data_IF_307333996406
#
_entry.id   IF_307333996406
#
_cell.length_a   1.000
_cell.length_b   1.000
_cell.length_c   1.000
_cell.angle_alpha   90.00
_cell.angle_beta   90.00
_cell.angle_gamma   90.00
#
_symmetry.space_group_name_H-M   'P 1'
#
loop_
_entity.id
_entity.type
_entity.pdbx_description
1 polymer ?
#
# COMPACT_ATOMS: atom_id res chain seq x y z
N UNK A 1 24.34 28.95 -19.05
CA UNK A 1 22.60 28.14 -19.97
C UNK A 1 21.45 28.24 -18.55
N UNK A 2 20.92 28.99 -18.45
CA UNK A 2 19.48 29.16 -17.46
C UNK A 2 18.86 27.94 -17.88
N UNK A 3 18.69 26.97 -16.61
CA UNK A 3 17.89 25.90 -16.26
C UNK A 3 16.71 26.36 -16.82
N UNK A 4 15.67 25.70 -17.86
CA UNK A 4 14.80 25.83 -18.04
C UNK A 4 13.73 25.67 -17.43
N UNK A 5 13.60 25.39 -16.39
CA UNK A 5 12.72 25.03 -15.04
C UNK A 5 12.67 26.26 -14.38
N UNK A 6 13.93 26.75 -13.94
CA UNK A 6 14.31 27.95 -12.78
C UNK A 6 13.90 28.90 -12.91
N UNK A 7 13.37 29.17 -11.82
CA UNK A 7 12.25 30.49 -11.62
C UNK A 7 10.64 29.92 -12.83
N UNK A 8 10.47 29.03 -13.17
CA UNK A 8 9.11 29.22 -14.37
C UNK A 8 8.24 28.54 -14.09
N UNK A 9 7.38 28.89 -13.06
CA UNK A 9 6.46 28.05 -12.47
C UNK A 9 4.99 27.56 -13.59
N UNK A 10 5.23 28.45 -14.61
CA UNK A 10 4.43 27.63 -15.75
C UNK A 10 4.72 26.75 -16.40
N UNK A 11 5.68 26.41 -16.64
CA UNK A 11 6.91 25.46 -17.41
C UNK A 11 6.59 24.36 -16.42
N UNK A 12 7.06 24.71 -15.06
CA UNK A 12 6.70 23.64 -14.04
C UNK A 12 5.45 22.62 -13.71
N UNK A 13 4.47 23.50 -14.03
CA UNK A 13 2.72 23.49 -13.74
C UNK A 13 2.58 22.83 -15.36
N UNK A 14 2.56 22.70 -16.55
CA UNK A 14 3.07 22.47 -17.79
C UNK A 14 3.43 20.52 -17.55
N UNK A 15 4.60 20.61 -17.28
CA UNK A 15 4.96 19.33 -16.98
C UNK A 15 4.58 18.67 -15.61
N UNK A 16 4.10 19.09 -14.91
CA UNK A 16 3.16 18.15 -13.79
C UNK A 16 1.73 17.85 -14.66
N UNK A 17 1.34 19.06 -15.54
CA UNK A 17 0.11 18.28 -15.86
C UNK A 17 -0.22 18.04 -17.04
N UNK A 18 1.07 17.40 -17.65
CA UNK A 18 1.05 16.28 -18.87
C UNK A 18 0.54 14.89 -18.37
N UNK A 19 -0.25 14.64 -18.97
CA UNK A 19 -0.79 13.15 -18.66
C UNK A 19 0.27 11.95 -19.22
N UNK A 20 1.14 11.78 -19.90
CA UNK A 20 1.80 10.96 -20.29
C UNK A 20 2.97 11.21 -19.50
N UNK A 21 3.24 11.64 -19.10
CA UNK A 21 4.77 12.12 -17.61
C UNK A 21 3.87 11.36 -16.41
N UNK A 22 2.78 12.13 -15.98
CA UNK A 22 2.02 11.54 -14.72
C UNK A 22 1.61 10.56 -14.99
N UNK A 23 1.21 9.07 -15.98
CA UNK A 23 0.74 7.83 -16.57
C UNK A 23 2.15 7.06 -16.14
N UNK A 24 3.10 7.42 -16.41
CA UNK A 24 3.84 6.24 -16.75
C UNK A 24 4.48 6.73 -15.08
N UNK A 25 4.87 7.90 -14.37
CA UNK A 25 5.11 8.00 -13.04
C UNK A 25 4.51 7.19 -12.18
N UNK A 26 3.29 7.48 -12.41
CA UNK A 26 2.12 6.80 -11.59
C UNK A 26 2.13 5.31 -11.50
N UNK A 27 2.42 4.59 -12.73
CA UNK A 27 1.99 3.14 -13.09
C UNK A 27 3.21 2.62 -12.52
N UNK A 28 4.73 3.04 -12.48
CA UNK A 28 5.43 2.63 -12.43
C UNK A 28 5.33 2.08 -10.87
N UNK A 29 4.99 3.60 -9.86
CA UNK A 29 3.97 3.56 -8.15
C UNK A 29 3.34 2.80 -7.96
N UNK A 30 2.56 2.37 -8.43
CA UNK A 30 1.35 1.44 -8.40
C UNK A 30 1.78 -0.05 -8.54
N UNK A 31 2.88 -0.34 -9.38
CA UNK A 31 3.72 -1.29 -9.39
C UNK A 31 4.19 -1.65 -8.45
N UNK A 32 4.89 -1.10 -7.64
CA UNK A 32 5.73 -0.99 -6.44
C UNK A 32 4.35 -1.24 -5.48
N UNK A 33 3.54 -0.55 -5.09
CA UNK A 33 2.57 -0.54 -4.39
C UNK A 33 1.58 -2.34 -4.55
N UNK A 34 1.47 -2.86 -5.31
CA UNK A 34 1.18 -4.15 -5.11
C UNK A 34 1.99 -5.07 -4.43
N UNK A 35 3.04 -5.22 -5.19
CA UNK A 35 3.93 -5.72 -4.29
C UNK A 35 4.56 -5.97 -3.00
N UNK A 36 4.15 -4.33 -2.67
CA UNK A 36 4.48 -3.94 -0.87
C UNK A 36 2.88 -5.02 -0.35
N UNK A 37 1.82 -4.41 -0.87
CA UNK A 37 0.33 -5.32 -0.35
C UNK A 37 0.79 -6.57 -0.14
N UNK A 38 1.23 -7.29 -1.38
CA UNK A 38 1.61 -8.31 -1.03
C UNK A 38 2.24 -9.00 0.38
N UNK A 39 3.60 -8.12 0.39
CA UNK A 39 4.55 -8.52 1.55
C UNK A 39 3.57 -8.24 2.84
N UNK A 40 2.95 -6.98 3.03
CA UNK A 40 2.36 -7.44 4.38
C UNK A 40 1.51 -8.16 4.50
N UNK A 41 0.82 -8.48 3.29
CA UNK A 41 -0.50 -9.61 3.39
C UNK A 41 0.36 -11.00 3.97
N UNK A 42 1.25 -11.13 3.35
CA UNK A 42 2.24 -12.54 3.66
C UNK A 42 2.59 -12.74 4.35
N UNK A 43 2.94 -11.48 5.32
CA UNK A 43 3.34 -11.65 6.73
C UNK A 43 2.00 -11.27 7.68
N UNK A 44 1.42 -10.82 6.96
CA UNK A 44 -0.11 -10.99 8.58
C UNK A 44 -0.55 -12.43 8.14
N UNK A 45 -0.69 -13.21 7.24
CA UNK A 45 -1.04 -14.26 7.22
C UNK A 45 0.40 -15.42 7.98
N UNK A 46 1.21 -15.15 7.61
CA UNK A 46 2.30 -15.93 8.16
C UNK A 46 1.74 -15.69 10.39
N UNK A 47 1.97 -14.48 10.42
CA UNK A 47 1.91 -14.21 12.08
C UNK A 47 0.47 -14.38 12.33
N UNK A 48 -0.70 -14.84 11.71
CA UNK A 48 -1.69 -15.51 12.33
C UNK A 48 -1.59 -17.04 12.12
N UNK A 49 -0.90 -17.75 11.32
CA UNK A 49 -0.69 -18.81 11.33
C UNK A 49 -0.30 -19.47 12.43
N UNK A 50 1.37 -18.64 12.88
CA UNK A 50 2.41 -18.70 13.82
C UNK A 50 1.53 -18.84 14.92
N UNK A 51 0.42 -18.25 15.52
CA UNK A 51 0.04 -17.56 16.75
C UNK A 51 -1.41 -18.71 17.21
N UNK A 52 -2.11 -19.21 15.55
CA UNK A 52 -2.99 -20.05 16.01
C UNK A 52 -4.48 -19.03 15.39
N UNK A 53 -4.15 -18.41 15.17
CA UNK A 53 -5.70 -17.48 15.08
C UNK A 53 -6.31 -17.29 13.76
N UNK A 54 -5.98 -18.03 12.63
CA UNK A 54 -6.22 -18.72 11.05
C UNK A 54 -7.73 -18.67 11.61
N UNK A 55 -8.58 -19.17 12.26
CA UNK A 55 -10.03 -19.53 12.54
C UNK A 55 -10.30 -18.65 13.32
N UNK A 56 -10.55 -17.57 13.77
CA UNK A 56 -11.40 -16.77 13.86
C UNK A 56 -11.56 -15.44 13.29
N UNK A 57 -12.34 -15.41 13.14
CA UNK A 57 -13.55 -14.11 11.94
C UNK A 57 -13.09 -13.08 11.62
N UNK A 58 -12.49 -12.62 12.93
CA UNK A 58 -12.10 -11.19 12.76
C UNK A 58 -10.92 -11.26 12.27
N UNK A 59 -10.07 -12.26 12.75
CA UNK A 59 -8.54 -12.53 12.00
C UNK A 59 -8.84 -12.51 10.35
N UNK A 60 -9.81 -12.98 10.17
CA UNK A 60 -10.27 -14.01 8.80
C UNK A 60 -10.66 -12.38 8.05
N UNK A 61 -11.11 -12.10 8.16
CA UNK A 61 -12.13 -10.91 7.81
C UNK A 61 -10.73 -9.67 7.72
N UNK A 62 -10.38 -9.48 8.72
CA UNK A 62 -8.42 -8.51 8.18
C UNK A 62 -8.12 -8.86 6.99
N UNK A 63 -7.48 -10.05 6.98
CA UNK A 63 -6.86 -10.43 5.91
C UNK A 63 -7.77 -10.69 4.45
N UNK A 64 -8.50 -10.79 4.66
CA UNK A 64 -10.03 -11.38 3.79
C UNK A 64 -9.44 -9.91 3.01
N UNK A 65 -9.86 -8.15 3.94
CA UNK A 65 -9.62 -7.13 3.34
C UNK A 65 -8.58 -6.87 3.13
N UNK A 66 -7.17 -7.15 3.42
CA UNK A 66 -5.97 -6.87 2.31
C UNK A 66 -5.81 -7.83 1.67
N UNK A 67 -6.56 -9.07 1.11
CA UNK A 67 -6.92 -9.71 0.16
C UNK A 67 -7.45 -8.85 -1.30
N UNK A 68 -8.47 -8.16 -0.76
CA UNK A 68 -9.22 -7.24 -1.60
C UNK A 68 -8.19 -6.26 -1.68
N UNK A 69 -8.10 -5.46 -1.04
CA UNK A 69 -7.35 -4.42 -1.35
C UNK A 69 -5.70 -4.39 -2.75
N UNK A 70 -5.29 -6.01 -2.19
CA UNK A 70 -3.95 -6.56 -3.60
C UNK A 70 -5.00 -6.42 -4.82
N UNK A 71 -6.11 -7.02 -4.92
CA UNK A 71 -6.82 -7.40 -6.19
C UNK A 71 -7.75 -6.37 -6.50
N UNK A 72 -8.30 -5.32 -5.53
CA UNK A 72 -8.61 -3.93 -6.53
C UNK A 72 -7.62 -3.39 -7.36
N UNK A 73 -6.28 -3.17 -6.38
CA UNK A 73 -5.11 -2.52 -7.14
C UNK A 73 -4.46 -3.05 -8.57
N UNK A 74 -4.36 -4.87 -8.32
CA UNK A 74 -3.95 -5.25 -9.21
C UNK A 74 -4.86 -5.02 -10.49
N UNK A 75 -6.38 -5.06 -10.42
CA UNK A 75 -7.00 -5.23 -11.43
C UNK A 75 -7.08 -3.71 -11.99
N UNK A 76 -6.84 -2.66 -11.38
CA UNK A 76 -6.94 -1.10 -11.86
C UNK A 76 -5.40 -1.50 -12.64
N UNK A 77 -4.72 -1.47 -12.30
CA UNK A 77 -3.27 -1.79 -12.94
C UNK A 77 -3.33 -2.33 -14.16
N UNK A 78 -4.05 -3.52 -14.36
CA UNK A 78 -4.27 -4.53 -15.76
C UNK A 78 -5.10 -3.90 -16.79
N UNK A 79 -6.65 -2.95 -15.80
CA UNK A 79 -6.91 -2.42 -16.97
C UNK A 79 -6.48 -1.27 -17.05
N UNK A 80 -5.39 -0.48 -16.42
CA UNK A 80 -4.73 0.60 -17.15
C UNK A 80 -3.71 0.62 -18.55
N UNK A 81 -3.07 -0.99 -18.38
CA UNK A 81 -2.33 -1.45 -19.34
C UNK A 81 -3.33 -1.91 -20.75
N UNK A 82 -4.47 -2.71 -20.28
CA UNK A 82 -5.13 -2.75 -21.48
C UNK A 82 -5.74 -1.99 -22.33
N UNK A 83 -6.16 -0.66 -21.11
CA UNK A 83 -7.20 0.49 -22.18
C UNK A 83 -5.74 1.31 -22.31
N UNK A 84 -4.64 0.83 -22.06
CA UNK A 84 -3.38 1.98 -22.55
C UNK A 84 -3.37 2.60 -24.08
N UNK A 85 -3.38 3.37 -24.76
CA UNK A 85 -2.68 4.13 -25.97
C UNK A 85 -1.61 4.18 -26.47
N UNK A 86 -1.05 4.76 -27.79
CA UNK A 86 0.46 5.26 -28.10
C UNK A 86 -0.22 6.48 -28.33
N UNK A 87 1.29 7.44 -27.75
CA UNK A 87 1.19 8.52 -28.05
C UNK A 87 1.72 8.80 -29.51
N UNK A 88 1.72 10.27 -29.75
CA UNK A 88 2.98 11.15 -31.04
C UNK A 88 4.08 10.50 -31.11
N UNK A 89 4.69 10.00 -29.86
CA UNK A 89 6.20 9.76 -29.78
C UNK A 89 6.24 8.46 -30.03
N UNK A 90 5.20 7.77 -30.20
CA UNK A 90 5.12 5.92 -30.15
C UNK A 90 5.48 5.46 -28.50
N UNK A 91 5.18 6.15 -27.70
CA UNK A 91 5.27 5.61 -26.18
C UNK A 91 3.85 5.11 -26.06
N UNK A 92 3.86 4.29 -25.49
CA UNK A 92 2.56 3.18 -25.30
C UNK A 92 2.45 3.88 -23.69
N UNK A 93 1.30 4.48 -23.38
CA UNK A 93 1.23 5.35 -22.04
C UNK A 93 -0.38 4.27 -21.28
N UNK A 94 -0.27 3.81 -20.48
CA UNK A 94 -1.25 2.93 -19.36
C UNK A 94 -2.16 4.01 -19.51
N UNK A 95 -3.63 3.36 -19.44
CA UNK A 95 -4.85 4.60 -19.17
C UNK A 95 -4.69 5.55 -17.65
N UNK A 96 -4.63 6.77 -17.56
CA UNK A 96 -4.80 7.42 -16.50
C UNK A 96 -5.69 7.57 -15.79
N UNK A 97 -6.99 7.34 -15.96
CA UNK A 97 -8.16 7.28 -15.21
C UNK A 97 -8.00 6.19 -14.19
N UNK A 98 -7.67 4.74 -14.73
CA UNK A 98 -7.17 3.66 -13.58
C UNK A 98 -6.19 4.19 -12.69
N UNK A 99 -5.04 4.10 -13.26
CA UNK A 99 -3.78 4.87 -12.23
C UNK A 99 -4.05 5.66 -11.72
N UNK A 100 -4.46 7.01 -12.28
CA UNK A 100 -5.30 7.53 -10.97
C UNK A 100 -6.38 7.12 -9.26
N UNK A 101 -7.06 6.40 -10.19
CA UNK A 101 -7.83 5.46 -8.78
C UNK A 101 -6.94 4.69 -8.11
N UNK A 102 -6.07 3.80 -8.81
CA UNK A 102 -5.27 3.11 -8.07
C UNK A 102 -4.29 4.00 -7.02
N UNK A 103 -3.36 5.09 -7.45
CA UNK A 103 -2.85 6.20 -7.19
C UNK A 103 -3.89 6.63 -5.34
N UNK A 104 -4.97 6.76 -5.93
CA UNK A 104 -5.85 7.43 -4.55
C UNK A 104 -6.23 6.43 -3.89
N UNK A 105 -6.33 5.42 -3.91
CA UNK A 105 -6.52 4.17 -3.43
C UNK A 105 -5.23 3.68 -2.36
N UNK A 106 -4.35 4.26 -2.82
CA UNK A 106 -3.30 3.39 -2.38
C UNK A 106 -2.78 4.23 -1.24
N UNK A 107 -3.39 5.42 -0.99
CA UNK A 107 -2.50 6.73 -0.18
C UNK A 107 -3.65 6.00 1.17
N UNK A 108 -4.82 5.38 0.99
CA UNK A 108 -5.67 4.72 1.68
C UNK A 108 -5.20 3.41 2.19
N UNK A 109 -4.83 2.65 1.33
CA UNK A 109 -5.11 0.78 1.63
C UNK A 109 -3.22 0.54 2.41
N UNK A 110 -2.26 1.03 2.03
CA UNK A 110 -1.15 0.86 2.30
C UNK A 110 -1.40 1.71 4.21
N UNK A 111 -1.53 2.76 4.96
CA UNK A 111 -1.78 2.63 5.69
C UNK A 111 -2.68 1.71 6.97
N UNK A 112 -3.82 1.33 6.42
CA UNK A 112 -5.00 0.39 6.26
C UNK A 112 -3.93 -0.73 6.71
N UNK A 113 -2.86 -1.45 5.87
CA UNK A 113 -2.57 -2.27 5.63
C UNK A 113 -1.52 -2.69 6.65
N UNK A 114 -0.98 -1.58 6.68
CA UNK A 114 0.23 -1.26 8.40
C UNK A 114 -0.86 -1.42 9.56
N UNK A 115 -2.29 -0.61 9.84
CA UNK A 115 -2.85 -0.69 11.05
C UNK A 115 -3.54 -2.48 11.07
N UNK A 116 -3.76 -3.36 10.04
CA UNK A 116 -4.29 -4.41 9.83
C UNK A 116 -3.28 -5.29 10.39
N UNK A 117 -2.04 -5.44 10.57
CA UNK A 117 -0.70 -6.03 10.55
C UNK A 117 -0.45 -5.83 12.22
N UNK A 118 -0.63 -4.16 12.42
CA UNK A 118 -0.76 -4.22 13.99
C UNK A 118 -2.03 -5.08 14.93
N UNK A 119 -2.95 -4.45 14.11
CA UNK A 119 -3.80 -5.78 14.73
C UNK A 119 -3.71 -7.07 15.05
N UNK A 120 -3.07 -7.80 14.23
CA UNK A 120 -3.09 -9.17 14.11
C UNK A 120 -2.13 -9.52 15.28
N UNK A 121 -0.49 -8.62 15.19
CA UNK A 121 -0.05 -9.34 16.12
C UNK A 121 0.11 -8.78 17.51
N UNK A 122 -1.05 -7.91 17.53
CA UNK A 122 -1.11 -7.27 18.72
C UNK A 122 0.37 -6.86 19.87
N UNK A 123 0.02 -7.47 20.57
CA UNK A 123 0.86 -7.06 21.88
C UNK A 123 1.98 -7.91 21.66
N UNK A 124 1.95 -8.80 21.35
CA UNK A 124 2.99 -9.61 20.43
C UNK A 124 4.47 -9.02 20.03
N UNK A 125 4.35 -8.19 19.27
CA UNK A 125 5.01 -6.43 18.69
C UNK A 125 5.85 -6.06 19.94
N UNK A 126 5.46 -5.60 21.25
CA UNK A 126 5.45 -4.93 22.46
C UNK A 126 6.22 -5.75 23.02
N UNK A 127 6.53 -7.57 22.88
CA UNK A 127 7.05 -8.20 23.61
C UNK A 127 8.65 -8.61 23.19
N UNK A 128 8.65 -8.43 22.02
CA UNK A 128 9.75 -8.97 21.35
C UNK A 128 11.01 -8.97 22.15
N UNK A 129 11.67 -9.94 22.36
CA UNK A 129 13.42 -9.80 22.33
C UNK A 129 13.95 -8.53 22.00
N UNK A 130 15.04 -8.13 22.54
CA UNK A 130 15.33 -6.89 22.06
C UNK A 130 16.66 -7.12 21.10
N UNK A 131 17.37 -8.48 21.49
CA UNK A 131 18.32 -8.91 20.36
C UNK A 131 18.36 -10.13 20.24
N UNK A 132 19.15 -10.88 19.74
CA UNK A 132 19.00 -12.74 19.10
C UNK A 132 19.77 -13.29 19.83
N UNK A 133 20.99 -12.29 20.34
CA UNK A 133 21.83 -12.63 21.78
C UNK A 133 21.13 -13.62 23.13
N UNK A 134 19.43 -12.89 23.40
CA UNK A 134 19.04 -12.91 24.54
C UNK A 134 18.70 -14.49 24.37
N UNK A 135 18.52 -15.20 23.25
CA UNK A 135 18.50 -17.12 23.19
C UNK A 135 19.45 -17.49 23.54
N UNK A 136 20.55 -16.42 23.96
CA UNK A 136 22.13 -17.60 24.31
C UNK A 136 22.59 -16.61 25.88
N UNK A 137 21.08 -16.10 26.05
CA UNK A 137 21.64 -15.49 27.40
C UNK A 137 21.30 -16.46 29.07
N UNK A 138 20.99 -15.85 30.32
CA UNK A 138 21.25 -17.01 31.09
C UNK A 138 19.22 -17.41 31.18
N UNK A 139 18.41 -16.30 30.03
CA UNK A 139 16.44 -16.73 30.45
C UNK A 139 16.68 -17.36 28.87
N UNK A 140 17.38 -17.43 28.36
CA UNK A 140 17.31 -18.44 27.25
C UNK A 140 16.15 -19.83 26.59
N UNK A 141 15.75 -20.36 28.13
CA UNK A 141 15.19 -21.38 28.29
C UNK A 141 13.61 -20.56 28.82
N UNK A 142 14.08 -20.06 29.10
CA UNK A 142 12.24 -19.10 29.66
C UNK A 142 11.80 -18.25 28.18
N UNK A 143 12.47 -17.68 27.24
CA UNK A 143 12.26 -17.40 25.69
C UNK A 143 11.98 -18.68 25.38
N UNK A 144 12.50 -19.58 25.06
CA UNK A 144 12.36 -20.68 24.36
C UNK A 144 10.55 -21.35 24.93
N UNK A 145 10.33 -20.93 26.20
CA UNK A 145 9.31 -21.81 26.87
C UNK A 145 8.21 -20.76 26.33
N UNK A 146 8.15 -19.53 26.38
CA UNK A 146 7.56 -18.26 26.96
C UNK A 146 7.01 -17.74 25.34
N UNK A 147 8.07 -17.95 24.98
CA UNK A 147 7.75 -17.13 23.40
C UNK A 147 7.56 -17.49 21.80
N UNK A 148 7.28 -19.23 22.30
CA UNK A 148 6.88 -20.09 21.09
C UNK A 148 5.60 -19.69 20.88
N UNK A 149 5.21 -19.53 19.42
CA UNK A 149 3.55 -19.68 18.83
C UNK A 149 3.42 -21.23 19.23
N UNK A 150 1.76 -21.14 18.49
CA UNK A 150 1.05 -22.01 18.32
C UNK A 150 1.78 -23.46 17.29
N UNK A 151 2.38 -22.91 16.21
CA UNK A 151 2.89 -23.89 15.49
C UNK A 151 4.38 -23.34 14.86
N UNK A 152 4.94 -23.14 15.68
CA UNK A 152 6.42 -21.95 15.56
C UNK A 152 7.31 -21.85 16.64
N UNK A 153 8.22 -22.17 16.52
CA UNK A 153 9.18 -21.95 17.74
C UNK A 153 9.31 -21.06 18.28
N UNK A 154 10.26 -20.69 19.23
CA UNK A 154 10.12 -19.13 19.77
C UNK A 154 11.31 -18.21 19.24
N UNK A 155 12.34 -19.23 18.41
CA UNK A 155 13.17 -18.54 18.00
C UNK A 155 12.84 -17.49 16.24
N UNK A 156 12.20 -18.43 15.58
CA UNK A 156 11.24 -18.09 14.36
C UNK A 156 10.50 -17.38 14.43
N UNK A 157 9.36 -17.10 15.48
CA UNK A 157 8.20 -16.36 15.63
C UNK A 157 9.17 -15.17 15.92
N UNK A 158 10.27 -15.07 16.90
CA UNK A 158 10.38 -13.33 17.38
C UNK A 158 11.49 -12.93 15.69
N UNK A 159 12.08 -14.08 14.75
CA UNK A 159 12.50 -13.21 13.33
C UNK A 159 10.99 -12.73 12.21
N UNK A 160 10.35 -13.33 12.69
CA UNK A 160 8.59 -13.33 11.84
C UNK A 160 8.52 -11.87 12.24
N UNK A 161 8.57 -12.04 13.79
CA UNK A 161 7.45 -10.74 14.44
C UNK A 161 8.70 -9.67 14.16
N UNK A 162 9.90 -9.62 14.17
CA UNK A 162 10.98 -8.75 14.07
C UNK A 162 11.09 -8.12 12.57
N UNK A 163 10.56 -8.77 11.27
CA UNK A 163 10.11 -8.91 10.40
C UNK A 163 9.51 -7.71 9.98
N UNK A 164 8.25 -8.21 10.64
CA UNK A 164 6.99 -7.46 10.70
C UNK A 164 7.37 -5.72 11.17
N UNK A 165 7.77 -5.77 12.58
CA UNK A 165 7.95 -4.54 12.90
C UNK A 165 9.08 -3.56 12.37
N UNK A 166 9.75 -4.14 11.42
CA UNK A 166 10.41 -3.45 10.71
C UNK A 166 9.74 -2.73 9.58
N UNK A 167 8.73 -2.68 9.51
CA UNK A 167 7.58 -2.53 8.38
C UNK A 167 6.53 -1.71 9.20
N UNK A 168 6.14 -1.78 10.15
CA UNK A 168 5.13 -1.22 11.14
C UNK A 168 5.94 -0.45 12.14
N UNK A 169 6.83 -0.29 12.68
CA UNK A 169 7.49 0.43 13.78
C UNK A 169 8.96 0.84 14.31
N UNK A 170 9.79 0.73 12.86
CA UNK A 170 11.02 0.77 12.63
C UNK A 170 11.21 2.46 12.40
N UNK A 171 12.07 3.44 12.65
CA UNK A 171 11.82 4.28 11.53
C UNK A 171 11.93 4.05 10.13
N UNK A 172 12.38 3.17 9.54
CA UNK A 172 12.17 2.78 7.95
C UNK A 172 10.53 2.60 7.34
N UNK A 173 10.00 1.98 8.67
CA UNK A 173 8.93 1.79 8.45
C UNK A 173 7.87 2.85 8.48
N UNK A 174 7.60 3.67 9.30
CA UNK A 174 7.25 4.75 9.47
C UNK A 174 7.01 6.14 8.96
N UNK A 175 8.88 6.07 8.48
CA UNK A 175 8.85 7.08 7.13
C UNK A 175 8.44 6.40 5.76
N UNK A 176 8.24 5.12 5.72
CA UNK A 176 8.06 4.81 4.74
C UNK A 176 5.94 4.80 4.16
N UNK A 177 5.71 4.63 5.73
CA UNK A 177 3.90 4.33 5.89
C UNK A 177 3.44 6.26 4.88
N UNK A 178 4.40 6.80 5.72
CA UNK A 178 4.12 8.72 5.21
C UNK A 178 4.74 8.87 3.77
N UNK A 179 5.55 8.39 3.68
CA UNK A 179 6.09 8.19 1.73
C UNK A 179 4.67 7.77 1.02
N UNK A 180 3.84 6.59 1.20
CA UNK A 180 3.20 5.82 0.45
C UNK A 180 1.60 6.94 0.64
N UNK A 181 1.92 7.83 1.72
CA UNK A 181 0.67 8.38 2.32
C UNK A 181 0.51 9.41 1.20
N UNK A 182 1.79 10.31 1.20
CA UNK A 182 2.20 11.84 0.73
C UNK A 182 2.78 11.52 -0.89
N UNK A 183 3.20 11.03 -0.90
CA UNK A 183 4.29 11.03 -2.09
C UNK A 183 4.07 11.75 -3.43
N UNK A 184 2.33 11.19 -3.44
CA UNK A 184 1.70 11.94 -5.04
C UNK A 184 1.23 13.11 -4.77
N UNK A 185 1.48 13.56 -3.50
CA UNK A 185 0.70 14.99 -3.00
C UNK A 185 -0.05 14.75 -2.21
N UNK A 186 -1.15 15.76 -1.65
CA UNK A 186 -1.99 15.54 -0.68
C UNK A 186 -2.94 15.02 -1.11
N UNK A 187 -3.90 13.48 -0.66
CA UNK A 187 -4.48 13.01 -0.61
C UNK A 187 -6.07 13.44 -0.89
N UNK A 188 -6.37 14.51 -0.03
CA UNK A 188 -7.66 14.95 -0.27
C UNK A 188 -7.67 16.05 -1.50
N UNK A 189 -6.61 16.63 -1.78
CA UNK A 189 -6.54 17.12 -3.15
C UNK A 189 -6.52 16.55 -4.13
N UNK A 190 -5.57 15.22 -4.44
CA UNK A 190 -6.22 14.37 -5.38
C UNK A 190 -7.04 13.57 -5.52
N UNK A 191 -8.05 13.60 -4.90
CA UNK A 191 -9.53 12.91 -4.55
C UNK A 191 -10.41 13.83 -5.35
N UNK A 192 -10.19 15.15 -4.81
CA UNK A 192 -10.69 16.08 -5.27
C UNK A 192 -10.35 16.81 -6.55
N UNK A 193 -9.49 16.21 -7.07
CA UNK A 193 -8.79 16.49 -8.72
C UNK A 193 -9.32 15.80 -9.92
N UNK A 194 -9.33 13.94 -8.88
CA UNK A 194 -10.02 13.17 -9.98
C UNK A 194 -11.63 13.54 -9.90
N UNK A 195 -12.54 14.52 -9.15
CA UNK A 195 -13.81 14.50 -9.51
C UNK A 195 -13.71 15.52 -10.55
N UNK A 196 -12.77 16.53 -10.25
CA UNK A 196 -13.06 17.81 -11.02
C UNK A 196 -12.93 17.67 -12.34
N UNK A 197 -11.74 16.53 -12.81
CA UNK A 197 -11.74 15.95 -14.17
C UNK A 197 -12.79 15.62 -14.77
N UNK A 198 -13.05 14.28 -13.90
CA UNK A 198 -14.29 13.32 -14.12
C UNK A 198 -15.40 13.65 -15.66
N UNK A 199 -15.71 13.44 -16.36
CA UNK A 199 -16.54 13.88 -17.42
C UNK A 199 -18.34 12.83 -16.89
N UNK A 200 -18.89 13.72 -16.30
CA UNK A 200 -19.91 13.53 -15.11
C UNK A 200 -21.15 13.87 -16.30
N UNK A 201 -21.49 13.66 -17.32
CA UNK A 201 -22.26 13.50 -18.08
C UNK A 201 -23.01 12.35 -18.22
N UNK A 202 -22.78 11.28 -18.52
CA UNK A 202 -23.56 10.28 -18.53
C UNK A 202 -24.21 10.09 -16.74
N UNK A 203 -23.50 10.60 -16.26
CA UNK A 203 -24.23 10.70 -14.27
C UNK A 203 -26.08 11.70 -14.38
N UNK A 204 -25.62 13.09 -15.69
CA UNK A 204 -26.99 13.43 -15.73
C UNK A 204 -27.33 13.16 -16.45
N UNK A 205 -26.78 12.50 -17.69
CA UNK A 205 -28.16 11.67 -18.64
C UNK A 205 -29.05 10.67 -17.75
N UNK A 206 -28.31 10.31 -16.85
CA UNK A 206 -28.77 8.71 -15.86
C UNK A 206 -30.34 9.45 -15.17
N UNK A 207 -30.57 10.04 -14.45
CA UNK A 207 -30.76 11.24 -14.05
C UNK A 207 -31.94 12.51 -14.18
N UNK A 208 -31.88 12.40 -15.12
CA UNK A 208 -32.68 13.79 -16.05
C UNK A 208 -33.80 12.68 -16.43
N UNK A 209 -33.72 11.31 -16.79
CA UNK A 209 -34.38 10.54 -17.23
C UNK A 209 -35.98 10.14 -16.59
N UNK A 210 -35.64 10.66 -15.04
CA UNK A 210 -36.12 10.49 -13.73
C UNK A 210 -37.11 12.14 -13.36
N UNK A 211 -36.77 13.07 -13.87
CA UNK A 211 -36.48 14.13 -13.47
C UNK A 211 -37.94 15.30 -14.39
N UNK A 212 -38.11 14.41 -15.67
CA UNK A 212 -39.09 14.65 -16.88
C UNK A 212 -39.94 13.77 -16.87
#
# INVERSE_FOLDING_TARGET
MQHPLYNNPEALWKLKSDIASSSLAYHQAIVRLVVKLEFITAIACEIAEAIGATTYLHVQEKLGELIMQIETIRALLIAAEVEGTTNETKTYLPNFKYIETARNLGSKYYPRAIEILQLIGAGGFIQLPSSSNDFQSPIADLLKKYFKGTNIDAEQRTKLFKLAWDIIGSPLGSRHELYERFYAGDPIRNTAIQYVNYDKNHFKKMISKYLH
#
